data_IF_194225474519
#
_entry.id   IF_194225474519
#
_cell.length_a   1.000
_cell.length_b   1.000
_cell.length_c   1.000
_cell.angle_alpha   90.00
_cell.angle_beta   90.00
_cell.angle_gamma   90.00
#
_symmetry.space_group_name_H-M   'P 1'
#
loop_
_entity.id
_entity.type
_entity.pdbx_description
1 polymer ?
#
# COMPACT_ATOMS: atom_id res chain seq x y z
N UNK A 1 -20.09 -14.25 -5.06
CA UNK A 1 -19.07 -14.44 -4.40
C UNK A 1 -18.07 -13.51 -4.75
N UNK A 2 -17.98 -12.28 -3.93
CA UNK A 2 -16.80 -11.44 -4.84
C UNK A 2 -15.89 -11.61 -4.66
N UNK A 3 -14.92 -11.15 -5.74
CA UNK A 3 -13.61 -11.78 -6.06
C UNK A 3 -12.45 -10.84 -6.07
N UNK A 4 -11.00 -10.92 -4.80
CA UNK A 4 -10.58 -9.57 -4.90
C UNK A 4 -8.76 -10.01 -4.77
N UNK A 5 -7.97 -9.06 -5.27
CA UNK A 5 -6.27 -9.76 -5.57
C UNK A 5 -5.82 -8.72 -4.66
N UNK A 6 -4.84 -9.30 -3.73
CA UNK A 6 -4.03 -8.38 -2.88
C UNK A 6 -2.69 -8.73 -3.22
N UNK A 7 -2.14 -7.56 -3.26
CA UNK A 7 -0.87 -7.81 -3.70
C UNK A 7 0.05 -7.45 -2.70
N UNK A 8 1.76 -8.40 -2.23
CA UNK A 8 2.16 -8.08 -0.88
C UNK A 8 1.38 -8.78 0.19
N UNK A 9 1.04 -9.81 0.04
CA UNK A 9 -0.13 -10.20 1.03
C UNK A 9 0.30 -11.40 1.40
N UNK A 10 1.33 -11.50 1.72
CA UNK A 10 2.33 -12.99 2.10
C UNK A 10 2.06 -12.46 3.60
N UNK A 11 2.05 -11.34 4.53
CA UNK A 11 2.46 -10.68 5.86
C UNK A 11 2.01 -9.34 5.76
N UNK A 12 1.74 -9.04 7.15
CA UNK A 12 1.66 -7.69 7.53
C UNK A 12 0.24 -7.20 6.90
N UNK A 13 -0.03 -5.70 6.52
CA UNK A 13 -0.74 -5.47 6.36
C UNK A 13 -2.26 -6.07 5.33
N UNK A 14 -1.42 -6.57 4.29
CA UNK A 14 -2.02 -6.86 2.74
C UNK A 14 -2.74 -8.32 3.71
N UNK A 15 -2.11 -9.12 4.28
CA UNK A 15 -2.35 -10.54 4.75
C UNK A 15 -3.26 -10.29 5.76
N UNK A 16 -3.50 -9.86 6.77
CA UNK A 16 -4.44 -9.22 7.66
C UNK A 16 -5.76 -8.60 7.20
N UNK A 17 -5.78 -7.86 6.28
CA UNK A 17 -6.85 -7.29 4.95
C UNK A 17 -7.27 -8.61 4.49
N UNK A 18 -6.39 -9.48 3.90
CA UNK A 18 -7.04 -10.62 3.05
C UNK A 18 -7.67 -11.97 4.70
N UNK A 19 -7.48 -11.74 5.64
CA UNK A 19 -8.41 -12.49 6.23
C UNK A 19 -9.62 -12.03 6.94
N UNK A 20 -9.48 -10.36 7.22
CA UNK A 20 -10.65 -9.65 7.48
C UNK A 20 -11.63 -9.88 6.02
N UNK A 21 -11.15 -9.77 4.42
CA UNK A 21 -12.09 -10.29 3.89
C UNK A 21 -12.54 -11.40 3.42
N UNK A 22 -11.66 -12.39 3.82
CA UNK A 22 -12.24 -13.76 3.44
C UNK A 22 -13.23 -13.77 4.41
N UNK A 23 -13.06 -13.80 5.65
CA UNK A 23 -14.13 -13.88 7.08
C UNK A 23 -15.85 -13.45 6.58
N UNK A 24 -15.84 -12.22 5.51
CA UNK A 24 -16.75 -11.25 4.74
C UNK A 24 -17.28 -12.38 3.63
N UNK A 25 -16.86 -13.56 3.62
CA UNK A 25 -16.63 -14.24 2.19
C UNK A 25 -16.64 -13.69 1.05
N UNK A 26 -15.15 -12.86 1.02
CA UNK A 26 -14.65 -12.93 -0.72
C UNK A 26 -14.03 -13.96 -0.67
N UNK A 27 -13.58 -14.31 -2.20
CA UNK A 27 -12.50 -14.83 -2.41
C UNK A 27 -11.36 -13.80 -3.11
N UNK A 28 -10.15 -14.87 -2.10
CA UNK A 28 -9.21 -13.93 -1.97
C UNK A 28 -7.90 -14.41 -2.70
N UNK A 29 -7.08 -13.83 -3.76
CA UNK A 29 -6.04 -14.31 -4.72
C UNK A 29 -4.48 -13.50 -3.98
N UNK A 30 -3.84 -13.97 -3.54
CA UNK A 30 -2.75 -13.85 -2.61
C UNK A 30 -1.68 -13.59 -3.52
N UNK A 31 -1.29 -12.35 -3.86
CA UNK A 31 0.33 -11.98 -4.75
C UNK A 31 1.16 -11.95 -3.61
N UNK A 32 2.61 -12.27 -3.81
CA UNK A 32 3.48 -12.16 -3.02
C UNK A 32 5.11 -13.01 -4.20
N UNK A 33 6.10 -12.78 -3.90
CA UNK A 33 7.53 -13.44 -4.43
C UNK A 33 7.32 -14.56 -3.51
N UNK A 34 7.56 -15.01 -2.34
CA UNK A 34 7.59 -16.05 -1.34
C UNK A 34 6.57 -16.96 -1.44
N UNK A 35 6.73 -18.25 -2.42
CA UNK A 35 5.24 -19.48 -2.27
C UNK A 35 5.08 -19.57 -0.91
N UNK A 36 6.44 -19.86 -0.56
CA UNK A 36 6.20 -21.03 1.21
C UNK A 36 5.20 -19.68 1.81
N UNK A 37 5.60 -18.15 2.50
CA UNK A 37 5.01 -17.53 3.05
C UNK A 37 3.49 -17.42 2.38
N UNK A 38 3.00 -17.61 1.30
CA UNK A 38 1.69 -17.81 0.64
C UNK A 38 1.02 -19.12 0.70
N UNK A 39 1.72 -20.05 0.68
CA UNK A 39 0.90 -21.37 1.01
C UNK A 39 0.88 -21.68 2.22
N UNK A 40 1.43 -20.69 3.28
CA UNK A 40 1.25 -20.62 4.68
C UNK A 40 0.12 -19.44 5.30
N UNK A 41 0.00 -18.25 4.54
CA UNK A 41 -0.81 -17.86 4.72
C UNK A 41 -2.51 -18.14 4.14
N UNK A 42 -2.45 -18.35 2.70
CA UNK A 42 -3.81 -19.31 2.42
C UNK A 42 -4.62 -20.08 3.43
N UNK A 43 -3.45 -20.95 4.34
CA UNK A 43 -4.25 -21.99 5.22
C UNK A 43 -4.92 -20.75 6.69
N UNK A 44 -5.10 -20.02 6.20
CA UNK A 44 -5.04 -19.47 7.40
C UNK A 44 -6.67 -18.33 7.30
N UNK A 45 -7.01 -18.31 5.94
CA UNK A 45 -8.06 -17.62 5.79
C UNK A 45 -9.55 -18.37 5.37
N UNK A 46 -10.22 -17.64 6.15
CA UNK A 46 -11.43 -18.71 6.39
C UNK A 46 -12.24 -18.23 4.78
N UNK A 47 -12.98 -19.51 4.73
CA UNK A 47 -13.97 -19.75 3.64
C UNK A 47 -13.08 -20.84 2.51
N UNK A 48 -13.51 -20.61 1.49
CA UNK A 48 -13.25 -21.63 0.20
C UNK A 48 -12.41 -21.12 -1.32
N UNK A 49 -12.01 -21.54 -2.19
CA UNK A 49 -11.70 -20.72 -3.10
C UNK A 49 -11.04 -19.92 -3.00
N UNK A 50 -10.03 -19.59 -2.27
CA UNK A 50 -9.14 -18.40 -2.46
C UNK A 50 -7.65 -19.07 -3.53
N UNK A 51 -6.76 -18.17 -3.73
CA UNK A 51 -5.37 -19.07 -4.28
C UNK A 51 -4.47 -18.04 -4.58
N UNK A 52 -3.11 -18.80 -4.76
CA UNK A 52 -2.25 -17.89 -4.97
C UNK A 52 -1.38 -17.88 -5.90
N UNK A 53 -0.88 -16.66 -6.34
CA UNK A 53 -0.37 -16.03 -7.23
C UNK A 53 1.65 -15.96 -7.31
N UNK A 54 2.26 -16.57 -7.47
CA UNK A 54 4.00 -15.89 -6.84
C UNK A 54 4.24 -15.05 -7.96
N UNK A 55 4.65 -14.14 -7.71
CA UNK A 55 5.16 -13.22 -8.22
C UNK A 55 6.13 -12.21 -7.87
N UNK A 56 7.42 -11.91 -8.68
CA UNK A 56 7.84 -10.48 -7.95
C UNK A 56 7.69 -9.48 -9.03
N UNK A 57 6.63 -8.27 -8.55
CA UNK A 57 6.36 -7.27 -9.31
C UNK A 57 7.79 -6.33 -9.73
N UNK A 58 8.56 -6.96 -9.40
CA UNK A 58 9.79 -5.65 -9.76
C UNK A 58 10.43 -6.16 -11.33
N UNK A 59 10.12 -7.82 -11.43
CA UNK A 59 10.60 -8.63 -12.59
C UNK A 59 9.27 -8.38 -13.62
N UNK A 60 9.66 -8.14 -14.96
CA UNK A 60 8.68 -7.86 -16.24
C UNK A 60 7.39 -8.92 -16.27
N UNK A 61 8.19 -10.32 -16.71
CA UNK A 61 7.21 -11.61 -16.88
C UNK A 61 6.31 -11.53 -15.90
N UNK A 62 6.61 -11.75 -14.17
CA UNK A 62 6.25 -11.92 -13.24
C UNK A 62 5.14 -10.87 -13.54
N UNK A 63 5.38 -9.98 -13.34
CA UNK A 63 4.59 -8.60 -13.64
C UNK A 63 3.32 -8.51 -14.98
N UNK A 64 3.73 -8.88 -16.33
CA UNK A 64 2.68 -9.07 -17.45
C UNK A 64 1.77 -10.80 -16.61
N UNK A 65 2.41 -11.56 -15.99
CA UNK A 65 1.47 -12.75 -15.70
C UNK A 65 0.53 -12.21 -14.91
N UNK A 66 0.45 -11.54 -13.69
CA UNK A 66 -0.03 -11.38 -12.50
C UNK A 66 -1.41 -9.66 -13.53
N UNK A 67 -0.91 -9.33 -14.22
CA UNK A 67 -1.74 -8.23 -15.00
C UNK A 67 -2.50 -9.04 -16.45
N UNK A 68 -2.29 -10.54 -16.76
CA UNK A 68 -2.96 -11.21 -17.64
C UNK A 68 -3.93 -12.10 -16.50
N UNK A 69 -3.67 -12.14 -15.84
CA UNK A 69 -4.37 -12.80 -14.38
C UNK A 69 -5.83 -12.03 -14.11
N UNK A 70 -5.08 -10.60 -14.11
CA UNK A 70 -6.32 -9.76 -13.81
C UNK A 70 -6.99 -9.49 -14.75
N UNK A 71 -6.65 -9.80 -16.09
CA UNK A 71 -7.38 -9.50 -16.99
C UNK A 71 -8.34 -10.52 -17.75
N UNK A 72 -8.07 -11.74 -17.11
CA UNK A 72 -8.69 -12.96 -17.33
C UNK A 72 -9.98 -13.26 -15.70
N UNK A 73 -9.70 -12.72 -14.80
CA UNK A 73 -9.99 -13.29 -13.83
C UNK A 73 -11.18 -12.65 -13.04
N UNK A 74 -12.10 -11.81 -13.68
CA UNK A 74 -12.98 -10.68 -13.20
C UNK A 74 -12.97 -10.72 -11.70
N UNK A 75 -11.93 -9.26 -11.42
CA UNK A 75 -12.11 -9.32 -10.08
C UNK A 75 -12.81 -8.03 -9.54
N UNK A 76 -13.97 -7.90 -8.75
CA UNK A 76 -14.48 -7.01 -8.00
C UNK A 76 -13.65 -6.10 -7.46
N UNK A 77 -12.28 -6.35 -6.72
CA UNK A 77 -11.67 -5.44 -6.03
C UNK A 77 -10.13 -5.26 -6.32
N UNK A 78 -9.43 -4.96 -6.73
CA UNK A 78 -7.89 -5.02 -6.46
C UNK A 78 -7.39 -4.06 -5.25
N UNK A 79 -6.38 -4.50 -4.87
CA UNK A 79 -5.88 -3.87 -3.94
C UNK A 79 -4.38 -4.02 -3.49
N UNK A 80 -3.85 -2.75 -4.44
CA UNK A 80 -2.11 -2.18 -4.49
C UNK A 80 -1.08 -2.23 -3.49
N UNK A 81 -1.18 -3.03 -2.80
CA UNK A 81 -0.42 -3.40 -1.10
C UNK A 81 0.67 -3.64 -0.91
N UNK A 82 1.82 -4.30 -2.51
CA UNK A 82 2.58 -4.20 -2.29
C UNK A 82 3.37 -2.98 -2.83
N UNK A 83 4.53 -3.28 -1.68
CA UNK A 83 5.58 -1.56 -1.85
C UNK A 83 6.62 -1.76 -1.02
N UNK A 84 7.95 -1.61 -0.89
CA UNK A 84 9.21 -1.09 -0.53
C UNK A 84 9.66 0.01 -0.07
N UNK A 85 10.09 0.64 1.47
CA UNK A 85 10.69 1.39 1.59
C UNK A 85 11.92 1.13 1.73
N UNK A 86 13.13 2.55 2.12
CA UNK A 86 14.23 2.24 1.68
C UNK A 86 14.93 3.55 2.69
N UNK A 87 15.64 3.43 3.29
CA UNK A 87 16.21 5.07 4.19
C UNK A 87 17.78 4.66 4.40
N UNK A 88 18.12 5.88 4.43
CA UNK A 88 19.41 6.24 4.15
C UNK A 88 19.94 7.70 3.70
N UNK A 89 20.50 8.09 3.60
CA UNK A 89 21.30 9.43 2.58
C UNK A 89 20.80 8.97 1.37
N UNK A 90 20.67 9.81 0.44
CA UNK A 90 20.10 9.86 -1.13
C UNK A 90 21.52 9.16 -2.28
N UNK A 91 22.49 9.94 -1.63
CA UNK A 91 23.99 9.30 -2.14
C UNK A 91 24.36 7.74 -1.30
N UNK A 92 24.18 7.60 -0.37
CA UNK A 92 24.76 6.65 0.21
C UNK A 92 23.96 5.58 -0.20
N UNK A 93 22.76 5.36 -0.64
CA UNK A 93 22.01 4.40 -0.87
C UNK A 93 22.12 4.23 -2.45
N UNK A 94 22.17 2.69 -2.94
CA UNK A 94 22.83 2.43 -4.20
C UNK A 94 21.53 2.63 -5.15
N UNK A 95 22.10 3.45 -6.51
CA UNK A 95 20.84 3.82 -7.14
C UNK A 95 19.60 2.53 -7.80
N UNK A 96 20.38 1.23 -7.95
CA UNK A 96 19.47 0.56 -8.52
C UNK A 96 18.48 -0.18 -7.53
N UNK A 97 18.86 -0.29 -6.14
CA UNK A 97 17.56 -0.13 -4.95
C UNK A 97 16.52 1.13 -4.90
N UNK A 98 17.00 2.16 -5.42
CA UNK A 98 15.99 3.35 -5.47
C UNK A 98 15.21 3.13 -6.41
N UNK A 99 16.13 2.62 -7.96
CA UNK A 99 15.35 2.67 -8.64
C UNK A 99 14.14 1.22 -8.63
N UNK A 100 14.34 0.07 -8.27
CA UNK A 100 13.49 -0.65 -7.76
C UNK A 100 12.28 -0.65 -6.94
N UNK A 101 12.82 0.14 -6.23
CA UNK A 101 11.68 0.83 -5.27
C UNK A 101 10.70 1.68 -6.03
N UNK A 102 11.04 2.65 -6.84
CA UNK A 102 10.32 3.28 -7.72
C UNK A 102 9.31 2.05 -8.68
N UNK A 103 10.30 0.96 -9.29
CA UNK A 103 9.38 0.16 -10.02
C UNK A 103 8.54 -0.30 -9.22
N UNK A 104 8.50 -1.01 -8.11
CA UNK A 104 7.61 -1.79 -7.34
C UNK A 104 6.56 -0.75 -6.92
N UNK A 105 6.83 0.14 -6.32
CA UNK A 105 5.90 1.44 -5.59
C UNK A 105 5.47 2.29 -6.64
N UNK A 106 5.47 2.49 -8.13
CA UNK A 106 4.43 3.22 -8.91
C UNK A 106 4.34 2.29 -9.85
N UNK A 107 5.54 1.91 -11.01
CA UNK A 107 5.69 1.73 -12.05
C UNK A 107 4.72 0.09 -12.16
N UNK A 108 5.07 -0.76 -11.08
CA UNK A 108 4.00 -2.23 -11.49
C UNK A 108 2.40 -1.73 -10.50
N UNK A 109 2.38 -1.15 -9.76
CA UNK A 109 0.94 -0.06 -9.34
C UNK A 109 0.42 0.25 -10.35
N UNK A 110 0.93 1.31 -11.05
CA UNK A 110 0.08 1.89 -12.22
C UNK A 110 -0.13 0.59 -13.47
N UNK A 111 0.80 -0.10 -13.90
CA UNK A 111 0.27 -1.37 -14.89
C UNK A 111 -0.52 -2.05 -14.20
N UNK A 112 -0.87 -2.45 -12.93
CA UNK A 112 -2.23 -3.38 -12.49
C UNK A 112 -3.65 -2.34 -12.41
N UNK A 113 -3.27 -1.28 -12.27
CA UNK A 113 -4.21 -0.15 -11.65
C UNK A 113 -5.27 -0.10 -13.08
N UNK A 114 -4.56 -0.03 -14.13
CA UNK A 114 -4.56 0.39 -15.32
C UNK A 114 -5.20 -1.21 -15.96
N UNK A 115 -4.54 -2.43 -15.12
CA UNK A 115 -5.02 -3.65 -15.96
C UNK A 115 -6.39 -3.82 -15.53
N UNK A 116 -7.15 -3.70 -14.43
CA UNK A 116 -7.82 -3.81 -13.41
C UNK A 116 -8.97 -2.77 -14.49
N UNK A 117 -8.40 -1.14 -14.18
CA UNK A 117 -9.86 -0.60 -14.38
C UNK A 117 -10.34 -0.58 -15.87
N UNK A 118 -9.50 -1.44 -17.27
CA UNK A 118 -9.86 -1.96 -18.40
C UNK A 118 -11.03 -2.69 -18.63
N UNK A 119 -11.37 -3.32 -17.00
CA UNK A 119 -12.59 -4.09 -16.94
C UNK A 119 -13.17 -4.30 -15.67
N UNK A 120 -12.66 -3.17 -15.47
CA UNK A 120 -13.61 -2.97 -13.96
C UNK A 120 -15.38 -2.10 -14.52
N UNK A 121 -16.13 -2.71 -13.49
CA UNK A 121 -17.58 -2.55 -13.88
C UNK A 121 -18.42 -1.53 -12.94
N UNK A 122 -19.10 -1.05 -13.00
CA UNK A 122 -20.15 -0.39 -11.88
C UNK A 122 -19.89 -1.45 -10.12
N UNK A 123 -19.62 -0.73 -9.28
CA UNK A 123 -19.74 -1.71 -7.78
C UNK A 123 -17.90 -1.78 -7.34
N UNK A 124 -17.47 -1.81 -8.60
CA UNK A 124 -15.68 -2.17 -8.18
C UNK A 124 -14.72 -1.38 -7.54
N UNK A 125 -13.95 -2.07 -7.00
CA UNK A 125 -12.73 -1.01 -6.23
C UNK A 125 -11.42 -1.06 -6.52
N UNK A 126 -10.66 -0.42 -6.61
CA UNK A 126 -9.50 -0.03 -6.96
C UNK A 126 -8.76 0.64 -5.47
N UNK A 127 -8.19 -0.24 -5.09
CA UNK A 127 -7.28 0.57 -3.26
C UNK A 127 -5.52 0.51 -3.66
N UNK A 128 -5.24 1.65 -3.33
CA UNK A 128 -3.94 1.68 -3.24
C UNK A 128 -3.49 1.89 -2.21
N UNK A 129 -2.24 1.53 -2.02
CA UNK A 129 -2.03 1.52 -0.58
C UNK A 129 -0.55 2.43 -0.50
N UNK A 130 -0.52 3.76 0.23
CA UNK A 130 0.44 5.50 -0.15
C UNK A 130 0.89 4.65 1.48
N UNK A 131 0.68 5.91 1.66
CA UNK A 131 1.50 6.05 3.21
C UNK A 131 1.26 7.79 3.78
N UNK A 132 0.94 7.99 5.10
CA UNK A 132 1.06 9.25 5.82
C UNK A 132 2.19 10.39 5.30
N UNK A 133 3.85 9.45 4.96
CA UNK A 133 4.49 10.21 4.28
C UNK A 133 4.44 10.57 2.98
N UNK A 134 2.95 10.34 1.96
CA UNK A 134 2.45 11.20 0.78
C UNK A 134 1.97 12.91 1.73
N UNK A 135 1.83 12.96 2.45
CA UNK A 135 2.17 14.41 3.15
C UNK A 135 2.64 14.90 3.66
N UNK A 136 4.16 14.60 4.06
CA UNK A 136 5.21 15.21 4.21
C UNK A 136 6.66 14.80 3.13
N UNK A 137 7.81 15.68 3.11
CA UNK A 137 8.75 14.97 2.68
C UNK A 137 9.60 14.24 3.80
N UNK A 138 10.29 13.17 3.46
CA UNK A 138 11.49 12.47 4.64
C UNK A 138 12.66 12.89 4.35
N UNK A 139 13.54 13.21 4.63
CA UNK A 139 14.81 13.39 4.68
C UNK A 139 15.70 11.88 4.72
N UNK A 140 16.51 10.80 4.10
CA UNK A 140 16.68 9.98 4.81
C UNK A 140 15.92 9.19 4.27
N UNK A 141 14.74 9.37 3.37
CA UNK A 141 13.86 8.27 2.80
C UNK A 141 13.19 8.71 1.87
N UNK A 142 13.98 10.14 0.34
CA UNK A 142 13.39 10.82 -0.06
C UNK A 142 12.22 10.16 -1.46
N UNK A 143 13.39 8.97 -1.71
CA UNK A 143 12.57 8.40 -3.29
C UNK A 143 11.16 7.31 -2.64
N UNK A 144 11.04 7.20 -1.00
CA UNK A 144 10.09 6.31 -0.70
C UNK A 144 8.88 7.26 -0.74
N UNK A 145 9.38 8.39 0.34
CA UNK A 145 7.88 9.51 0.81
C UNK A 145 7.85 9.99 -1.21
N UNK A 146 8.39 10.34 -2.09
CA UNK A 146 8.23 10.66 -3.45
C UNK A 146 7.04 10.07 -3.81
N UNK A 147 7.32 8.29 -3.88
CA UNK A 147 6.45 7.68 -4.23
C UNK A 147 5.20 7.44 -4.05
N UNK A 148 5.55 7.12 -2.82
CA UNK A 148 4.27 7.49 -2.17
C UNK A 148 2.98 8.84 -2.29
N UNK A 149 3.59 10.06 -1.99
CA UNK A 149 2.95 11.23 -2.72
C UNK A 149 2.72 10.87 -4.12
N UNK A 150 3.17 10.14 -5.08
CA UNK A 150 2.33 9.94 -6.39
C UNK A 150 1.58 9.14 -6.18
N UNK A 151 1.53 7.98 -5.10
CA UNK A 151 0.17 6.79 -5.60
C UNK A 151 -1.10 7.85 -5.06
N UNK A 152 -0.69 8.37 -4.08
CA UNK A 152 -2.03 9.52 -2.95
C UNK A 152 -2.41 10.41 -4.40
N UNK A 153 -1.63 11.14 -5.06
CA UNK A 153 -2.37 11.86 -6.00
C UNK A 153 -2.88 10.91 -6.95
N UNK A 154 -1.83 10.00 -7.96
CA UNK A 154 -2.56 8.91 -8.65
C UNK A 154 -3.99 8.55 -8.23
N UNK A 155 -4.05 8.22 -7.23
CA UNK A 155 -5.67 7.33 -6.83
C UNK A 155 -6.80 8.28 -6.94
N UNK A 156 -6.57 10.08 -6.07
CA UNK A 156 -7.25 10.56 -5.91
C UNK A 156 -8.21 11.35 -7.37
N UNK A 157 -6.71 11.16 -8.74
CA UNK A 157 -7.08 11.72 -9.89
C UNK A 157 -7.82 10.32 -10.82
N UNK A 158 -7.76 9.25 -10.42
CA UNK A 158 -7.91 8.34 -10.66
C UNK A 158 -9.70 7.95 -10.28
N UNK A 159 -9.82 8.38 -8.89
CA UNK A 159 -11.23 8.79 -8.51
C UNK A 159 -12.02 9.53 -8.90
N UNK A 160 -11.89 10.94 -9.54
CA UNK A 160 -12.18 11.72 -10.04
C UNK A 160 -12.63 11.40 -11.60
N UNK A 161 -11.99 10.93 -12.34
CA UNK A 161 -12.40 10.15 -13.57
C UNK A 161 -13.42 8.74 -13.78
N UNK A 162 -12.98 7.76 -12.76
CA UNK A 162 -14.06 6.78 -12.54
C UNK A 162 -15.41 6.89 -11.47
N UNK A 163 -15.42 8.15 -11.17
CA UNK A 163 -17.02 8.29 -9.88
C UNK A 163 -18.19 8.30 -10.78
N UNK A 164 -17.97 8.41 -12.19
CA UNK A 164 -19.17 9.07 -12.85
C UNK A 164 -20.05 7.49 -13.51
N UNK A 165 -18.68 6.10 -13.15
CA UNK A 165 -18.86 5.05 -13.85
C UNK A 165 -19.19 4.07 -12.75
N UNK A 166 -19.54 4.82 -11.49
CA UNK A 166 -19.71 3.96 -10.22
C UNK A 166 -18.46 3.24 -9.68
N UNK A 167 -16.98 3.37 -10.43
CA UNK A 167 -16.04 2.55 -10.01
C UNK A 167 -15.50 3.46 -9.09
N UNK A 168 -15.17 2.65 -7.83
CA UNK A 168 -14.58 3.51 -6.34
C UNK A 168 -12.77 3.13 -6.54
N UNK A 169 -12.08 4.42 -5.92
CA UNK A 169 -10.86 4.50 -6.04
C UNK A 169 -10.52 5.09 -5.08
N UNK A 170 -9.47 4.65 -4.34
CA UNK A 170 -8.92 4.86 -2.84
C UNK A 170 -7.28 4.67 -3.02
N UNK A 171 -7.20 5.77 -2.57
CA UNK A 171 -5.56 5.94 -1.72
C UNK A 171 -5.95 6.01 -0.14
N UNK A 172 -5.63 4.82 0.44
CA UNK A 172 -4.82 4.83 1.93
C UNK A 172 -3.71 4.74 2.08
N UNK A 173 -4.34 5.44 3.42
CA UNK A 173 -2.73 6.28 3.96
C UNK A 173 -2.29 5.86 5.06
N UNK A 174 -1.76 4.67 5.18
CA UNK A 174 -1.45 4.36 6.89
C UNK A 174 -0.46 5.39 7.48
N UNK A 175 -0.46 5.04 8.47
CA UNK A 175 0.95 5.42 9.81
C UNK A 175 2.14 4.04 9.79
N UNK A 176 2.89 4.54 10.35
CA UNK A 176 3.80 3.31 10.88
C UNK A 176 3.24 1.92 11.60
N UNK A 177 3.07 1.39 10.73
CA UNK A 177 2.55 -0.33 11.18
C UNK A 177 3.67 -1.22 12.11
N UNK A 178 3.08 -1.86 12.83
CA UNK A 178 4.13 -2.59 13.90
C UNK A 178 4.53 -4.60 12.73
N UNK A 179 5.01 -3.64 11.71
CA UNK A 179 5.37 -5.18 10.68
C UNK A 179 7.11 -5.27 10.38
N UNK A 180 7.14 -6.41 9.43
CA UNK A 180 8.45 -6.68 9.04
C UNK A 180 8.89 -5.14 8.32
N UNK A 181 8.00 -4.61 7.32
CA UNK A 181 8.41 -3.07 6.66
C UNK A 181 9.66 -3.14 6.81
N UNK A 182 9.43 -1.89 8.03
CA UNK A 182 10.89 -1.11 8.86
C UNK A 182 12.32 -2.18 8.31
N UNK A 183 12.42 -3.38 8.91
CA UNK A 183 13.17 -3.88 9.12
C UNK A 183 13.82 -3.88 7.67
N UNK A 184 13.21 -4.38 6.30
CA UNK A 184 13.64 -4.56 5.13
C UNK A 184 13.84 -2.94 4.82
N UNK A 185 13.18 -1.92 5.12
CA UNK A 185 13.85 -0.66 4.68
C UNK A 185 14.74 -0.35 5.23
N UNK A 186 15.54 -0.75 5.95
CA UNK A 186 16.80 -0.66 6.43
C UNK A 186 16.58 0.40 7.96
N UNK A 187 15.88 0.59 8.85
CA UNK A 187 15.25 0.70 9.55
C UNK A 187 14.43 -0.13 11.06
N UNK A 188 14.71 -0.01 12.17
CA UNK A 188 13.50 -0.54 13.35
C UNK A 188 12.02 0.21 13.38
N UNK A 189 11.50 -1.15 14.24
CA UNK A 189 10.21 -0.17 14.89
C UNK A 189 10.50 0.73 15.33
N UNK A 190 11.59 0.59 16.73
CA UNK A 190 12.11 1.30 17.56
C UNK A 190 12.12 2.59 16.99
N UNK A 191 12.62 3.05 15.99
CA UNK A 191 12.82 4.33 15.22
C UNK A 191 11.56 4.92 15.27
N UNK A 192 10.78 4.83 15.43
CA UNK A 192 9.34 5.78 15.32
C UNK A 192 8.73 5.94 16.59
N UNK A 193 8.19 7.10 17.12
CA UNK A 193 7.49 7.32 18.59
C UNK A 193 6.66 6.51 18.52
N UNK A 194 6.12 5.65 19.72
CA UNK A 194 5.11 4.74 19.96
C UNK A 194 3.61 5.29 19.69
N UNK A 195 3.56 6.52 19.50
CA UNK A 195 2.14 7.23 19.44
C UNK A 195 1.86 7.12 18.39
N UNK A 196 2.78 7.54 16.80
CA UNK A 196 2.09 7.21 15.98
C UNK A 196 2.74 6.02 15.26
N UNK A 197 3.02 4.43 15.98
CA UNK A 197 2.56 3.03 15.80
C UNK A 197 1.00 2.89 15.87
N UNK A 198 0.63 1.87 14.95
CA UNK A 198 -0.41 1.28 15.02
C UNK A 198 -0.16 -0.52 14.82
N UNK A 199 -0.93 -1.17 15.48
CA UNK A 199 -0.82 -2.46 15.13
C UNK A 199 -1.58 -2.80 13.81
N UNK A 200 -1.01 -4.04 13.22
CA UNK A 200 -1.16 -4.43 11.92
C UNK A 200 -2.73 -4.45 11.64
N UNK A 201 -3.44 -5.44 12.84
CA UNK A 201 -4.66 -5.19 12.83
C UNK A 201 -5.88 -4.11 12.78
N UNK A 202 -5.25 -2.94 13.50
CA UNK A 202 -6.14 -1.54 13.87
C UNK A 202 -6.01 -1.20 11.80
N UNK A 203 -4.70 -1.21 11.47
CA UNK A 203 -4.24 -0.48 10.08
C UNK A 203 -5.59 -1.28 8.83
N UNK A 204 -5.39 -2.71 8.90
CA UNK A 204 -6.29 -3.91 8.36
C UNK A 204 -8.07 -3.59 8.36
N UNK A 205 -7.74 -3.10 9.84
CA UNK A 205 -9.60 -3.34 10.22
C UNK A 205 -9.97 -1.88 9.85
N UNK A 206 -9.91 -0.51 9.70
CA UNK A 206 -9.90 0.56 9.10
C UNK A 206 -10.11 0.79 7.65
N UNK A 207 -8.66 0.27 6.52
CA UNK A 207 -8.70 -0.05 5.50
C UNK A 207 -10.17 -0.86 4.55
N UNK A 208 -10.22 -2.68 5.71
CA UNK A 208 -11.55 -2.61 4.91
C UNK A 208 -12.83 -1.80 5.54
N UNK A 209 -13.19 -0.94 6.28
CA UNK A 209 -13.87 -0.40 6.72
C UNK A 209 -14.31 0.76 5.89
N UNK A 210 -13.14 1.53 5.45
CA UNK A 210 -12.98 2.67 4.53
C UNK A 210 -13.77 1.64 2.98
N UNK A 211 -12.88 0.67 2.59
CA UNK A 211 -13.38 -0.10 1.04
C UNK A 211 -14.77 -0.06 1.08
N UNK A 212 -15.19 -0.69 2.59
CA UNK A 212 -16.56 -0.88 2.43
C UNK A 212 -17.49 0.50 2.09
N UNK A 213 -17.15 1.64 3.45
CA UNK A 213 -17.69 2.79 2.96
C UNK A 213 -17.98 3.51 1.55
N UNK A 214 -16.83 3.85 1.18
CA UNK A 214 -16.42 4.01 -0.58
C UNK A 214 -17.26 5.18 -0.40
N UNK A 215 -16.80 6.45 0.52
CA UNK A 215 -16.81 7.81 0.91
C UNK A 215 -15.84 8.70 0.57
N UNK A 216 -14.47 8.25 0.89
CA UNK A 216 -13.39 9.04 0.14
C UNK A 216 -12.54 8.62 -0.22
N UNK A 217 -11.42 9.68 -1.21
CA UNK A 217 -10.88 9.10 -2.73
C UNK A 217 -9.37 9.01 -1.57
N UNK A 218 -9.02 9.52 -0.12
CA UNK A 218 -8.37 9.77 0.28
C UNK A 218 -8.58 9.50 1.53
N UNK A 219 -7.70 8.43 1.88
CA UNK A 219 -8.37 7.59 3.70
C UNK A 219 -6.54 7.65 4.60
N UNK A 220 -6.43 8.55 5.53
CA UNK A 220 -5.53 8.40 6.80
C UNK A 220 -5.66 7.75 7.62
N UNK A 221 -5.07 6.75 7.75
CA UNK A 221 -5.62 5.67 8.85
C UNK A 221 -5.28 6.38 10.34
N UNK A 222 -6.49 6.16 11.07
CA UNK A 222 -5.48 6.75 12.53
C UNK A 222 -6.21 8.25 12.81
N UNK A 223 -7.09 8.41 13.70
CA UNK A 223 -7.38 9.76 14.14
C UNK A 223 -5.80 10.64 14.70
N UNK A 224 -5.09 10.15 15.62
CA UNK A 224 -3.57 10.72 15.86
C UNK A 224 -2.93 10.93 14.51
N UNK A 225 -2.78 10.44 13.52
CA UNK A 225 -2.16 10.78 12.82
C UNK A 225 -2.65 11.98 11.78
N UNK A 226 -4.80 11.95 11.46
CA UNK A 226 -4.64 13.08 11.00
C UNK A 226 -4.82 13.97 11.97
N UNK A 227 -5.27 14.38 13.14
CA UNK A 227 -4.50 15.48 14.16
C UNK A 227 -2.70 15.73 13.85
N UNK A 228 -2.11 14.70 13.69
CA UNK A 228 -0.66 15.40 13.20
C UNK A 228 -0.65 16.02 11.71
N UNK A 229 -0.98 15.29 10.77
CA UNK A 229 -1.06 16.17 10.01
C UNK A 229 -1.70 17.15 9.93
N UNK A 230 -3.08 17.43 10.22
CA UNK A 230 -3.18 18.86 10.76
C UNK A 230 -2.21 20.15 11.10
N UNK A 231 -1.66 19.71 12.02
CA UNK A 231 -0.71 20.19 13.07
C UNK A 231 0.19 20.74 12.11
N UNK A 232 1.16 19.76 11.22
CA UNK A 232 1.68 20.00 10.16
C UNK A 232 1.01 20.85 9.08
N UNK A 233 0.13 21.19 8.63
CA UNK A 233 -0.40 21.58 7.83
C UNK A 233 -0.25 23.77 8.15
N UNK A 234 -0.24 23.54 9.66
CA UNK A 234 0.38 25.01 10.15
C UNK A 234 1.46 25.52 9.93
N UNK A 235 2.78 24.56 9.55
CA UNK A 235 4.21 24.45 9.87
C UNK A 235 4.66 25.57 8.72
N UNK A 236 5.08 26.31 8.38
CA UNK A 236 6.36 26.60 7.07
C UNK A 236 6.78 25.12 6.33
N UNK A 237 6.96 24.98 5.27
CA UNK A 237 7.72 23.94 4.31
C UNK A 237 8.83 23.38 5.22
N UNK A 238 9.35 24.88 5.13
CA UNK A 238 11.18 24.26 5.86
C UNK A 238 11.08 23.62 7.28
N UNK A 239 10.26 24.56 8.51
CA UNK A 239 9.93 24.11 9.13
C UNK A 239 9.31 22.31 9.65
N UNK A 240 8.70 22.14 8.36
CA UNK A 240 8.00 20.66 8.33
C UNK A 240 9.23 19.71 7.97
N UNK A 241 9.85 20.21 6.81
CA UNK A 241 11.59 19.29 6.44
C UNK A 241 12.06 18.89 7.86
N UNK A 242 13.11 20.11 8.33
CA UNK A 242 13.80 19.92 9.07
C UNK A 242 13.43 19.09 10.93
N UNK A 243 11.60 19.34 11.17
CA UNK A 243 11.57 18.34 11.96
C UNK A 243 11.54 17.13 11.63
N UNK A 244 11.16 16.50 10.23
CA UNK A 244 10.89 15.33 9.34
C UNK A 244 12.32 14.62 9.24
N UNK A 245 13.36 15.49 9.49
CA UNK A 245 14.55 14.85 9.22
C UNK A 245 15.16 15.42 10.40
N UNK A 246 14.46 15.32 11.81
CA UNK A 246 15.16 14.86 12.88
C UNK A 246 14.96 13.85 13.49
N UNK A 247 13.59 13.10 12.66
CA UNK A 247 12.89 11.91 13.61
C UNK A 247 13.16 10.95 12.88
N UNK A 248 13.39 11.08 11.39
CA UNK A 248 14.05 10.35 10.38
C UNK A 248 15.07 9.02 10.36
N UNK A 249 14.72 7.78 10.53
CA UNK A 249 15.32 6.83 10.85
C UNK A 249 16.54 7.10 9.62
N UNK A 250 16.25 7.42 8.66
CA UNK A 250 17.76 7.56 7.57
C UNK A 250 18.35 8.83 7.86
N UNK A 251 18.01 9.06 8.73
CA UNK A 251 19.25 10.23 9.07
C UNK A 251 20.33 10.26 10.58
N UNK A 252 19.82 8.98 10.92
CA UNK A 252 20.51 8.85 12.28
C UNK A 252 21.61 8.14 12.16
N UNK A 253 22.10 7.85 11.40
CA UNK A 253 23.22 6.97 11.04
C UNK A 253 24.31 7.92 10.52
#
# INVERSE_FOLDING_TARGET
>A
MKKILITGASGGIGLETARRLAAQNYQVTLVARSEEKLNKAIKDLDGTGHTILVADLTDKDDLQKVTDHLKAGEYDVLINNAGAGIYGKFIEIPLDEQLATMQLNMNALVTLSYAFLQNARQGDALVNISSLLAHSSLPGGSVYAATKGFVANFSESLWYEFKKKGIFVMGFNPGAAASDFHSHAGGHTSDFPKFVMSSVEDVAEELVRALENRRKPRVVQGWKNRFMLFGFKLLSRKSAVNIMGQISPGMKN
#
